data_IF_260139661955
#
_entry.id   IF_260139661955
#
_cell.length_a   1.000
_cell.length_b   1.000
_cell.length_c   1.000
_cell.angle_alpha   90.00
_cell.angle_beta   90.00
_cell.angle_gamma   90.00
#
_symmetry.space_group_name_H-M   'P 1'
#
loop_
_entity.id
_entity.type
_entity.pdbx_description
1 polymer ?
#
# COMPACT_ATOMS: atom_id res chain seq x y z
N UNK A 1 -4.13 58.67 61.06
CA UNK A 1 -3.29 58.50 61.37
C UNK A 1 -2.92 56.67 60.46
N UNK A 2 -2.64 56.42 59.77
CA UNK A 2 -1.79 55.05 59.12
C UNK A 2 -2.90 54.25 58.79
N UNK A 3 -3.47 54.35 57.72
CA UNK A 3 -4.26 53.26 56.60
C UNK A 3 -3.24 53.04 55.66
N UNK A 4 -2.56 52.13 55.50
CA UNK A 4 -1.90 51.40 54.36
C UNK A 4 -2.56 49.69 53.77
N UNK A 5 -3.26 49.63 53.20
CA UNK A 5 -3.11 49.48 51.78
C UNK A 5 -2.77 48.10 51.74
N UNK A 6 -3.85 47.58 51.59
CA UNK A 6 -3.39 46.15 50.78
C UNK A 6 -4.59 45.85 49.59
N UNK A 7 -4.04 46.68 48.32
CA UNK A 7 -4.88 46.33 47.24
C UNK A 7 -4.15 46.35 45.83
N UNK A 8 -3.25 45.51 45.98
CA UNK A 8 -2.33 45.39 44.64
C UNK A 8 -2.09 43.87 44.30
N UNK A 9 -2.11 42.67 45.09
CA UNK A 9 -2.20 41.16 45.07
C UNK A 9 -3.11 40.31 44.65
N UNK A 10 -4.72 40.52 44.69
CA UNK A 10 -5.36 39.85 43.98
C UNK A 10 -6.16 39.65 42.92
N UNK A 11 -5.43 41.38 42.04
CA UNK A 11 -5.94 41.77 40.78
C UNK A 11 -4.83 40.88 39.85
N UNK A 12 -3.73 40.95 40.45
CA UNK A 12 -2.23 40.57 39.24
C UNK A 12 -2.98 38.68 39.37
N UNK A 13 -3.31 38.09 40.02
CA UNK A 13 -3.46 36.51 40.37
C UNK A 13 -4.90 36.36 39.33
N UNK A 14 -5.83 37.49 39.69
CA UNK A 14 -7.37 36.71 38.27
C UNK A 14 -7.24 36.97 37.20
N UNK A 15 -5.79 38.40 37.02
CA UNK A 15 -5.64 38.44 35.01
C UNK A 15 -4.60 37.61 34.72
N UNK A 16 -3.61 36.50 35.83
CA UNK A 16 -3.00 35.12 35.05
C UNK A 16 -3.57 34.14 35.00
N UNK A 17 -4.83 34.05 36.03
CA UNK A 17 -5.43 32.82 35.49
C UNK A 17 -6.35 32.79 34.41
N UNK A 18 -7.09 33.49 33.95
CA UNK A 18 -8.01 33.95 33.07
C UNK A 18 -6.92 34.32 31.55
N UNK A 19 -5.85 34.13 31.50
CA UNK A 19 -4.80 34.32 30.32
C UNK A 19 -3.99 33.05 30.26
N UNK A 20 -4.39 31.78 30.96
CA UNK A 20 -4.01 30.64 30.75
C UNK A 20 -5.15 29.52 29.94
N UNK A 21 -6.33 30.36 29.67
CA UNK A 21 -6.97 29.38 28.82
C UNK A 21 -6.79 29.54 27.23
N UNK A 22 -7.21 28.88 26.18
CA UNK A 22 -7.17 28.79 25.01
C UNK A 22 -5.87 29.56 24.18
N UNK A 23 -4.66 29.24 24.58
CA UNK A 23 -3.62 28.92 23.11
C UNK A 23 -3.71 27.81 22.82
N UNK A 24 -5.04 26.81 22.82
CA UNK A 24 -5.05 25.80 21.41
C UNK A 24 -4.80 26.86 19.78
N UNK A 25 -3.79 27.23 19.17
CA UNK A 25 -3.65 27.65 18.29
C UNK A 25 -4.10 25.99 17.20
N UNK A 26 -5.01 26.71 16.95
CA UNK A 26 -5.93 24.91 15.94
C UNK A 26 -4.79 25.05 14.99
N UNK A 27 -3.74 23.74 15.36
CA UNK A 27 -2.75 23.28 13.87
C UNK A 27 -3.91 23.11 12.88
N UNK A 28 -3.11 24.12 11.77
CA UNK A 28 -3.71 24.43 10.74
C UNK A 28 -3.91 22.80 9.69
N UNK A 29 -4.79 22.29 9.45
CA UNK A 29 -5.28 20.89 8.85
C UNK A 29 -4.42 21.41 7.59
N UNK A 30 -3.29 20.24 7.06
CA UNK A 30 -2.72 19.75 5.71
C UNK A 30 -3.81 19.68 4.92
N UNK A 31 -4.19 19.14 3.56
CA UNK A 31 -4.93 18.61 2.71
C UNK A 31 -4.11 18.93 1.58
N UNK A 32 -3.63 17.24 1.30
CA UNK A 32 -3.28 16.72 0.13
C UNK A 32 -4.30 16.63 -0.52
N UNK A 33 -3.89 16.61 -2.22
CA UNK A 33 -4.20 15.89 -3.11
C UNK A 33 -3.46 15.25 -4.01
N UNK A 34 -4.01 13.80 -3.67
CA UNK A 34 -3.05 13.13 -3.67
C UNK A 34 -3.12 12.09 -5.57
N UNK A 35 -2.70 11.69 -6.17
CA UNK A 35 -2.51 10.96 -7.85
C UNK A 35 -1.84 9.69 -7.68
N UNK A 36 -2.47 8.64 -7.98
CA UNK A 36 -1.64 7.67 -8.10
C UNK A 36 -2.36 7.30 -9.84
N UNK A 37 -1.25 6.40 -10.44
CA UNK A 37 -1.12 5.80 -12.01
C UNK A 37 -0.27 4.96 -12.14
N UNK A 38 0.34 4.49 -11.60
CA UNK A 38 1.20 3.56 -11.36
C UNK A 38 1.24 2.24 -12.22
N UNK A 39 -0.02 1.73 -12.29
CA UNK A 39 -0.45 0.55 -12.83
C UNK A 39 -1.21 0.37 -14.25
N UNK A 40 -2.51 0.16 -13.59
CA UNK A 40 -4.12 -0.06 -14.08
C UNK A 40 -4.83 0.40 -13.52
N UNK A 41 -4.88 1.22 -12.36
CA UNK A 41 -5.65 2.06 -11.77
C UNK A 41 -5.56 3.49 -11.84
N UNK A 42 -6.26 4.47 -12.62
CA UNK A 42 -6.18 5.95 -12.11
C UNK A 42 -7.10 6.29 -11.05
N UNK A 43 -6.34 6.73 -10.31
CA UNK A 43 -6.74 7.52 -8.99
C UNK A 43 -6.53 8.48 -8.25
N UNK A 44 -7.53 9.34 -7.89
CA UNK A 44 -7.30 10.84 -6.89
C UNK A 44 -8.02 10.26 -5.78
N UNK A 45 -6.83 11.43 -4.47
CA UNK A 45 -7.67 10.83 -3.31
C UNK A 45 -7.65 12.94 -2.52
N UNK A 46 -8.59 13.06 -1.91
CA UNK A 46 -8.11 14.39 -0.91
C UNK A 46 -8.19 13.69 0.78
N UNK A 47 -6.72 13.71 1.29
CA UNK A 47 -6.61 13.42 2.89
C UNK A 47 -5.94 14.43 3.60
N UNK A 48 -6.37 14.80 4.56
CA UNK A 48 -6.61 15.84 5.87
C UNK A 48 -5.18 15.13 6.64
N UNK A 49 -4.01 15.71 6.99
CA UNK A 49 -3.57 15.04 8.34
C UNK A 49 -2.70 14.04 8.10
N UNK A 50 -2.87 13.49 6.75
CA UNK A 50 -1.89 12.18 6.35
C UNK A 50 -2.86 10.78 7.03
N UNK A 51 -4.14 11.13 7.69
CA UNK A 51 -4.84 9.69 8.53
C UNK A 51 -6.55 10.13 7.96
N UNK A 52 -6.96 11.56 7.71
CA UNK A 52 -8.55 11.57 7.51
C UNK A 52 -8.65 11.36 5.76
N UNK A 53 -9.20 10.81 5.52
CA UNK A 53 -9.67 10.83 4.20
C UNK A 53 -10.99 11.66 3.70
N UNK A 54 -10.86 12.26 3.04
CA UNK A 54 -12.34 12.94 2.53
C UNK A 54 -12.62 12.43 1.18
N UNK A 55 -11.86 11.60 0.27
CA UNK A 55 -12.17 11.38 -1.01
C UNK A 55 -11.17 9.85 -1.27
N UNK A 56 -11.49 9.33 -2.13
CA UNK A 56 -10.87 8.29 -2.90
C UNK A 56 -11.45 7.60 -4.15
N UNK A 57 -11.30 8.08 -5.31
CA UNK A 57 -11.90 8.10 -6.50
C UNK A 57 -10.55 7.05 -7.46
N UNK A 58 -11.44 5.77 -7.74
CA UNK A 58 -10.59 4.92 -8.56
C UNK A 58 -11.22 4.72 -9.56
N UNK A 59 -10.11 5.09 -10.55
CA UNK A 59 -10.99 4.17 -12.04
C UNK A 59 -9.94 2.79 -12.54
N UNK A 60 -10.58 1.60 -11.99
CA UNK A 60 -10.04 0.45 -12.49
C UNK A 60 -10.18 0.09 -14.44
N UNK A 61 -8.67 -0.17 -14.39
CA UNK A 61 -9.02 -0.66 -15.85
C UNK A 61 -8.64 -2.57 -15.91
N UNK A 62 -8.91 -3.14 -14.83
CA UNK A 62 -9.07 -4.43 -14.31
C UNK A 62 -9.65 -5.14 -15.73
N UNK A 63 -11.32 -4.40 -16.00
CA UNK A 63 -12.04 -4.84 -17.02
C UNK A 63 -11.16 -5.04 -18.16
N UNK A 64 -10.83 -3.71 -18.84
CA UNK A 64 -10.20 -4.31 -20.42
C UNK A 64 -8.65 -4.88 -20.18
N UNK A 65 -8.08 -5.08 -19.33
CA UNK A 65 -7.21 -6.01 -19.39
C UNK A 65 -6.99 -7.50 -18.64
N UNK A 66 -8.38 -7.78 -18.40
CA UNK A 66 -9.00 -9.08 -18.55
C UNK A 66 -9.22 -9.47 -19.92
N UNK A 67 -9.58 -8.64 -20.67
CA UNK A 67 -9.86 -9.15 -22.21
C UNK A 67 -8.50 -9.68 -22.62
N UNK A 68 -7.04 -9.52 -22.23
CA UNK A 68 -5.62 -9.52 -23.01
C UNK A 68 -5.22 -10.65 -21.70
N UNK A 69 -5.73 -11.12 -20.70
CA UNK A 69 -5.05 -11.76 -19.59
C UNK A 69 -3.61 -11.65 -18.92
N UNK A 70 -3.65 -9.67 -18.63
CA UNK A 70 -3.03 -9.22 -17.79
C UNK A 70 -2.66 -7.74 -18.27
N UNK A 71 -2.31 -6.92 -17.21
CA UNK A 71 -1.71 -5.15 -17.98
C UNK A 71 -1.04 -5.47 -19.31
N UNK A 72 -1.52 -4.55 -19.92
CA UNK A 72 -0.43 -4.31 -21.39
C UNK A 72 -0.72 -2.53 -21.28
N UNK A 73 1.24 -2.55 -20.80
CA UNK A 73 1.81 -0.86 -20.81
C UNK A 73 1.06 -0.20 -21.13
N UNK A 74 0.80 0.13 -22.95
CA UNK A 74 0.71 1.12 -23.48
C UNK A 74 -0.77 1.15 -23.50
N UNK A 75 -1.85 0.26 -23.60
CA UNK A 75 -3.39 0.46 -22.99
C UNK A 75 -3.24 1.36 -21.76
N UNK A 76 -2.84 0.62 -20.69
CA UNK A 76 -2.83 1.63 -19.61
C UNK A 76 -2.32 2.99 -19.33
N UNK A 77 -1.46 3.06 -19.88
CA UNK A 77 -0.75 4.70 -20.19
C UNK A 77 -1.85 5.72 -21.07
N UNK A 78 -2.71 5.52 -22.45
CA UNK A 78 -3.86 5.71 -22.96
C UNK A 78 -4.55 6.20 -21.86
N UNK A 79 -5.21 4.72 -21.09
CA UNK A 79 -6.42 5.18 -20.44
C UNK A 79 -6.49 5.69 -19.63
N UNK A 80 -5.33 6.47 -18.96
CA UNK A 80 -4.85 7.42 -17.66
C UNK A 80 -5.02 8.48 -18.52
N UNK A 81 -4.71 8.79 -19.33
CA UNK A 81 -5.12 10.77 -20.08
C UNK A 81 -6.51 10.12 -19.95
N UNK A 82 -7.51 9.22 -21.02
CA UNK A 82 -9.33 9.64 -20.87
C UNK A 82 -9.11 10.01 -19.51
N UNK A 83 -9.01 9.12 -18.42
CA UNK A 83 -9.60 9.52 -17.12
C UNK A 83 -8.84 10.42 -15.72
N UNK A 84 -7.77 10.94 -16.08
CA UNK A 84 -7.18 11.94 -14.70
C UNK A 84 -7.80 12.90 -14.42
N UNK A 85 -8.60 13.71 -15.26
CA UNK A 85 -9.14 14.51 -15.05
C UNK A 85 -10.29 14.46 -14.24
N UNK A 86 -11.09 13.19 -14.57
CA UNK A 86 -12.28 12.91 -14.59
C UNK A 86 -11.93 12.63 -12.88
N UNK A 87 -10.94 11.88 -12.67
CA UNK A 87 -10.84 11.48 -11.53
C UNK A 87 -10.46 12.32 -10.36
N UNK A 88 -9.86 13.33 -10.79
CA UNK A 88 -9.45 14.86 -9.25
C UNK A 88 -10.72 15.57 -9.41
N UNK A 89 -11.24 15.98 -9.98
CA UNK A 89 -12.91 16.58 -10.57
C UNK A 89 -13.31 16.19 -9.29
N UNK A 90 -13.83 15.06 -9.64
CA UNK A 90 -14.58 13.81 -8.64
C UNK A 90 -13.88 13.85 -7.25
N UNK A 91 -12.91 13.50 -7.25
CA UNK A 91 -12.05 13.42 -5.65
C UNK A 91 -12.44 15.13 -4.67
N UNK A 92 -12.29 15.85 -5.45
CA UNK A 92 -12.42 17.20 -5.40
C UNK A 92 -13.99 17.25 -4.68
N UNK A 93 -14.69 17.30 -5.46
CA UNK A 93 -16.14 17.46 -5.59
C UNK A 93 -16.95 16.67 -4.53
N UNK A 94 -15.79 15.49 -4.41
CA UNK A 94 -16.23 14.54 -2.85
C UNK A 94 -16.09 14.81 -1.50
N UNK A 95 -14.74 15.64 -1.65
CA UNK A 95 -14.27 15.78 -0.47
C UNK A 95 -14.82 17.21 -0.15
N UNK A 96 -15.66 17.96 -1.18
CA UNK A 96 -16.46 19.45 -1.29
C UNK A 96 -14.87 20.29 -0.97
N UNK A 97 -14.10 20.21 -1.97
CA UNK A 97 -13.12 21.32 -1.80
C UNK A 97 -12.75 21.27 -3.61
N UNK A 98 -11.86 22.50 -3.46
CA UNK A 98 -11.48 23.34 -4.68
C UNK A 98 -9.80 22.68 -4.59
N UNK A 99 -9.64 23.22 -5.93
CA UNK A 99 -7.72 23.42 -5.75
C UNK A 99 -7.32 24.25 -5.17
N UNK A 100 -8.31 25.15 -4.81
CA UNK A 100 -7.62 26.99 -3.74
C UNK A 100 -7.25 26.12 -2.67
N UNK A 101 -8.18 24.88 -1.76
CA UNK A 101 -8.15 24.47 -0.65
C UNK A 101 -6.91 23.40 0.23
N UNK A 102 -5.97 23.19 -1.19
CA UNK A 102 -5.27 22.56 -1.23
C UNK A 102 -3.87 22.65 -0.96
N UNK A 103 -3.36 22.46 0.46
CA UNK A 103 -1.57 23.03 0.60
C UNK A 103 -0.57 21.97 -0.10
N UNK A 104 -0.91 20.68 -0.86
CA UNK A 104 0.36 20.06 -1.63
C UNK A 104 -0.56 19.33 -2.77
N UNK A 105 0.55 18.84 -3.44
CA UNK A 105 0.11 17.77 -4.64
C UNK A 105 0.86 16.25 -4.17
N UNK A 106 0.55 15.25 -3.84
CA UNK A 106 1.54 13.84 -3.91
C UNK A 106 1.07 12.80 -5.11
N UNK A 107 1.99 12.88 -5.72
CA UNK A 107 1.64 11.85 -6.99
C UNK A 107 3.19 10.99 -6.61
N UNK A 108 2.36 9.90 -7.15
CA UNK A 108 3.80 8.60 -7.18
C UNK A 108 4.37 8.62 -8.62
N UNK A 109 5.58 8.84 -8.12
CA UNK A 109 6.88 8.53 -9.35
C UNK A 109 7.10 7.52 -9.48
N UNK A 110 6.89 6.57 -9.11
CA UNK A 110 7.63 5.00 -9.07
C UNK A 110 7.77 4.25 -7.89
N UNK A 111 7.64 3.11 -7.50
CA UNK A 111 8.19 1.98 -9.17
C UNK A 111 7.09 1.87 -9.78
N UNK A 112 6.89 1.20 -11.24
CA UNK A 112 5.56 1.44 -12.11
C UNK A 112 5.99 1.08 -13.55
N UNK A 113 4.92 1.43 -14.29
CA UNK A 113 4.79 1.35 -15.88
C UNK A 113 5.29 2.97 -16.13
N UNK A 114 6.51 3.13 -16.74
CA UNK A 114 6.94 4.36 -17.13
C UNK A 114 5.77 5.46 -17.75
N UNK A 115 5.21 4.77 -18.41
CA UNK A 115 4.14 5.38 -19.71
C UNK A 115 2.70 5.89 -18.60
N UNK A 116 2.53 5.22 -17.62
CA UNK A 116 1.19 5.48 -16.32
C UNK A 116 1.65 6.49 -15.49
N UNK A 117 2.97 5.78 -15.50
CA UNK A 117 3.90 7.11 -14.12
C UNK A 117 3.25 8.29 -14.44
N UNK A 118 3.86 8.46 -16.36
CA UNK A 118 3.83 9.93 -16.64
C UNK A 118 2.85 11.06 -16.80
N UNK A 119 1.76 9.94 -17.26
CA UNK A 119 0.83 10.84 -17.13
C UNK A 119 0.08 11.49 -15.78
N UNK A 120 0.50 10.59 -14.43
CA UNK A 120 0.10 11.19 -13.29
C UNK A 120 1.29 12.16 -12.93
N UNK A 121 2.72 11.92 -12.93
CA UNK A 121 3.37 13.31 -13.04
C UNK A 121 3.22 14.40 -13.98
N UNK A 122 2.65 14.35 -15.06
CA UNK A 122 3.02 15.31 -15.81
C UNK A 122 1.64 16.14 -15.33
N UNK A 123 0.18 15.63 -14.99
CA UNK A 123 -0.95 16.25 -14.26
C UNK A 123 -0.60 17.18 -13.20
N UNK A 124 0.17 16.23 -11.56
CA UNK A 124 0.29 16.58 -10.20
C UNK A 124 1.25 17.76 -10.74
N UNK A 125 2.76 17.80 -11.70
CA UNK A 125 3.47 18.88 -12.21
C UNK A 125 2.60 20.07 -12.86
N UNK A 126 1.16 20.08 -13.38
CA UNK A 126 0.69 21.21 -14.37
C UNK A 126 0.56 21.73 -13.39
N UNK A 127 -0.55 21.25 -12.34
CA UNK A 127 -1.77 21.61 -11.04
C UNK A 127 -0.55 22.19 -10.36
N UNK A 128 0.16 21.90 -9.56
CA UNK A 128 1.67 22.27 -9.17
C UNK A 128 1.98 23.50 -9.51
N UNK A 129 2.52 23.73 -10.40
CA UNK A 129 2.91 25.06 -11.39
C UNK A 129 1.61 26.09 -11.34
N UNK A 130 0.63 25.75 -11.76
CA UNK A 130 -0.80 26.42 -11.92
C UNK A 130 -0.93 27.39 -10.69
N UNK A 131 -0.98 26.25 -9.70
CA UNK A 131 -1.43 26.79 -8.35
C UNK A 131 -0.48 27.20 -7.11
N UNK A 132 0.62 27.37 -7.70
CA UNK A 132 2.08 27.58 -6.74
C UNK A 132 2.05 27.08 -5.64
N UNK A 133 1.40 25.82 -5.58
CA UNK A 133 1.68 24.58 -4.29
C UNK A 133 2.88 23.94 -4.23
N UNK A 134 3.11 23.16 -3.16
CA UNK A 134 4.38 22.65 -3.33
C UNK A 134 3.95 21.07 -3.57
N UNK A 135 4.70 20.47 -4.48
CA UNK A 135 4.74 19.01 -5.22
C UNK A 135 5.78 18.10 -4.68
N UNK A 136 5.11 16.71 -4.39
CA UNK A 136 5.62 15.39 -3.31
C UNK A 136 5.60 14.77 -4.16
N UNK A 137 6.49 13.82 -4.65
CA UNK A 137 7.12 12.64 -5.11
C UNK A 137 6.52 11.57 -4.38
N UNK A 138 6.10 10.75 -4.39
CA UNK A 138 5.50 9.59 -3.62
C UNK A 138 6.25 8.23 -4.21
N UNK A 139 6.55 7.20 -3.60
CA UNK A 139 6.92 6.19 -3.67
C UNK A 139 6.11 4.86 -3.86
N UNK A 140 5.82 4.41 -4.77
CA UNK A 140 4.29 3.81 -4.84
C UNK A 140 4.53 2.32 -3.70
N UNK A 141 5.54 2.16 -3.14
CA UNK A 141 5.32 0.99 -1.80
C UNK A 141 5.65 1.78 -0.56
N UNK A 142 5.52 2.85 -0.17
CA UNK A 142 5.87 3.67 0.79
C UNK A 142 4.26 4.24 0.80
N UNK A 143 3.37 4.50 -0.01
CA UNK A 143 2.11 4.56 -0.34
C UNK A 143 1.26 3.59 0.32
N UNK A 144 1.34 2.28 -0.32
CA UNK A 144 0.85 0.84 0.39
C UNK A 144 1.43 0.51 2.34
N UNK A 145 2.51 1.48 2.23
CA UNK A 145 2.53 1.33 3.83
C UNK A 145 1.97 2.22 4.52
N UNK A 146 1.86 3.35 3.38
CA UNK A 146 1.15 4.45 4.60
C UNK A 146 -0.51 4.38 4.28
N UNK A 147 -0.95 3.69 3.67
CA UNK A 147 -2.22 2.98 3.52
C UNK A 147 -3.04 2.83 5.25
N UNK A 148 -2.17 2.52 5.58
CA UNK A 148 -2.42 0.93 7.37
C UNK A 148 -2.79 2.51 7.95
N UNK A 149 -1.94 3.98 7.65
CA UNK A 149 -2.25 5.27 9.04
C UNK A 149 -3.76 5.94 8.44
N UNK A 150 -3.91 5.39 7.26
CA UNK A 150 -5.83 6.12 7.14
C UNK A 150 -6.51 4.99 8.25
N UNK A 151 -6.75 3.41 8.18
CA UNK A 151 -7.24 2.95 8.83
C UNK A 151 -7.43 2.97 10.33
N UNK A 152 -5.76 2.75 10.59
CA UNK A 152 -5.75 2.60 12.25
C UNK A 152 -4.68 3.98 12.49
N UNK A 153 -5.71 4.91 12.98
CA UNK A 153 -5.25 5.48 13.68
C UNK A 153 -4.14 6.03 14.74
N UNK A 154 -4.18 4.59 15.75
CA UNK A 154 -2.98 4.24 16.59
C UNK A 154 -1.79 3.81 15.93
N UNK A 155 -1.46 3.42 14.71
CA UNK A 155 -0.35 2.79 14.22
C UNK A 155 0.22 3.71 14.03
N UNK A 156 1.54 3.52 15.09
CA UNK A 156 3.00 4.44 14.74
C UNK A 156 4.35 3.80 14.50
N UNK A 157 5.35 4.36 13.93
CA UNK A 157 6.81 3.97 13.74
C UNK A 157 7.19 3.58 15.54
N UNK A 158 8.43 2.94 15.69
CA UNK A 158 8.40 1.37 14.72
C UNK A 158 7.92 0.67 14.45
N UNK A 159 7.58 -0.09 13.06
CA UNK A 159 6.68 -1.27 13.13
C UNK A 159 7.54 -2.05 11.97
N UNK A 160 6.97 -3.89 11.94
CA UNK A 160 7.55 -4.37 10.55
C UNK A 160 6.19 -4.67 9.61
N UNK A 161 6.47 -4.26 8.16
CA UNK A 161 5.60 -3.96 7.56
C UNK A 161 5.73 -5.45 6.07
N UNK A 162 4.37 -6.02 6.32
CA UNK A 162 4.55 -7.25 4.52
C UNK A 162 3.66 -6.48 3.64
N UNK A 163 4.90 -5.90 2.55
CA UNK A 163 4.32 -5.32 1.52
C UNK A 163 4.17 -6.87 0.41
N UNK A 164 2.40 -6.90 0.01
CA UNK A 164 2.84 -8.28 -1.28
C UNK A 164 1.37 -7.64 -1.87
N UNK A 165 1.77 -7.55 -3.17
CA UNK A 165 1.25 -7.10 -4.60
C UNK A 165 1.48 -7.52 -5.22
N UNK A 166 1.08 -7.25 -6.87
CA UNK A 166 0.92 -8.14 -7.89
C UNK A 166 2.38 -7.48 -8.36
N UNK A 167 3.11 -6.79 -8.19
CA UNK A 167 4.46 -6.66 -9.01
C UNK A 167 5.69 -6.54 -7.66
N UNK A 168 5.19 -6.51 -6.38
CA UNK A 168 6.34 -6.44 -5.14
C UNK A 168 5.96 -7.41 -4.02
N UNK A 169 6.75 -7.86 -3.48
CA UNK A 169 6.59 -8.86 -1.94
C UNK A 169 7.76 -8.33 -1.92
N UNK A 170 7.57 -7.23 -0.33
CA UNK A 170 8.98 -6.64 0.63
C UNK A 170 8.41 -7.52 1.55
N UNK A 171 9.37 -7.20 2.74
CA UNK A 171 9.39 -7.40 4.47
C UNK A 171 10.16 -6.27 4.71
N UNK A 172 9.38 -5.29 5.59
CA UNK A 172 10.06 -3.75 5.80
C UNK A 172 9.93 -3.40 6.98
N UNK A 173 11.31 -2.90 7.93
CA UNK A 173 11.23 -2.29 8.86
C UNK A 173 10.63 -1.00 9.08
N UNK A 174 9.60 -0.64 9.62
CA UNK A 174 9.00 1.02 9.36
C UNK A 174 9.81 1.39 10.25
N UNK A 175 10.99 2.31 10.33
CA UNK A 175 11.77 2.96 11.45
C UNK A 175 11.33 4.37 12.43
N UNK A 176 10.96 5.05 11.31
CA UNK A 176 10.07 6.13 11.49
C UNK A 176 9.70 6.30 10.16
N UNK A 177 8.19 7.66 9.85
CA UNK A 177 7.76 8.36 8.67
C UNK A 177 8.92 8.23 7.96
N UNK A 178 8.54 8.00 6.53
CA UNK A 178 9.66 8.20 6.06
C UNK A 178 10.61 7.56 5.55
N UNK A 179 10.90 6.16 6.51
CA UNK A 179 12.38 5.71 6.78
C UNK A 179 12.28 4.12 6.99
N UNK A 180 12.53 3.66 5.85
CA UNK A 180 12.41 2.23 5.78
C UNK A 180 13.96 1.50 5.59
N UNK A 181 13.52 0.59 5.88
CA UNK A 181 14.76 -0.51 6.12
C UNK A 181 14.41 -1.70 5.66
N UNK A 182 14.58 -2.38 4.06
CA UNK A 182 14.30 -3.56 3.58
C UNK A 182 14.58 -4.62 4.08
N UNK A 183 14.33 -5.52 4.87
CA UNK A 183 14.64 -6.88 5.57
C UNK A 183 14.64 -7.76 4.35
N UNK A 184 13.89 -8.08 3.69
CA UNK A 184 13.60 -8.92 2.17
C UNK A 184 13.17 -8.40 1.46
N UNK A 185 13.00 -8.95 -0.03
CA UNK A 185 12.27 -8.40 -1.01
C UNK A 185 12.75 -9.59 -1.94
N UNK A 186 11.32 -9.91 -2.99
CA UNK A 186 11.46 -10.85 -3.74
C UNK A 186 12.37 -11.44 -4.89
N UNK A 187 13.10 -12.44 -5.10
CA UNK A 187 14.25 -12.32 -5.95
C UNK A 187 14.10 -12.62 -7.64
N UNK A 188 12.57 -12.99 -7.64
CA UNK A 188 11.87 -13.18 -9.11
C UNK A 188 10.53 -12.46 -9.09
N UNK A 189 9.77 -13.88 -9.11
CA UNK A 189 8.20 -13.20 -9.37
C UNK A 189 7.90 -12.63 -7.97
N UNK A 190 6.77 -11.77 -8.08
CA UNK A 190 6.39 -11.53 -6.70
C UNK A 190 4.80 -12.59 -6.66
N UNK A 191 4.26 -12.48 -5.47
CA UNK A 191 3.44 -13.44 -4.63
C UNK A 191 2.01 -12.86 -5.99
N UNK A 192 2.14 -11.90 -5.91
CA UNK A 192 0.65 -11.61 -7.11
C UNK A 192 0.81 -12.35 -8.41
N UNK A 193 1.91 -11.94 -8.57
CA UNK A 193 2.26 -12.52 -10.05
C UNK A 193 2.79 -13.83 -10.11
N UNK A 194 2.87 -14.81 -9.50
CA UNK A 194 2.58 -16.15 -9.04
C UNK A 194 1.03 -16.48 -9.16
N UNK A 195 0.28 -15.46 -8.14
CA UNK A 195 -1.05 -16.27 -8.48
C UNK A 195 -1.96 -16.08 -9.72
N UNK A 196 -1.56 -14.57 -10.13
CA UNK A 196 -1.84 -14.87 -11.63
C UNK A 196 -1.20 -15.77 -12.41
N UNK A 197 -0.38 -15.89 -12.27
CA UNK A 197 0.40 -17.32 -13.35
C UNK A 197 -0.11 -18.70 -13.32
N UNK A 198 -0.56 -18.82 -11.94
CA UNK A 198 -1.14 -19.88 -11.73
C UNK A 198 -2.54 -20.03 -12.26
N UNK A 199 -3.05 -19.04 -11.63
CA UNK A 199 -4.78 -18.71 -12.31
C UNK A 199 -5.14 -19.15 -13.29
N UNK A 200 -4.20 -18.72 -14.44
CA UNK A 200 -4.44 -18.75 -15.93
C UNK A 200 -3.60 -20.13 -15.98
N UNK A 201 -2.78 -21.23 -15.07
CA UNK A 201 -2.70 -22.51 -15.85
C UNK A 201 -3.87 -23.08 -15.66
N UNK A 202 -4.42 -22.97 -14.88
CA UNK A 202 -5.73 -24.00 -13.87
C UNK A 202 -6.84 -23.02 -14.70
N UNK A 203 -6.44 -22.66 -15.75
CA UNK A 203 -8.20 -22.13 -15.88
C UNK A 203 -9.09 -20.96 -15.50
N UNK A 204 -8.56 -19.92 -14.50
CA UNK A 204 -9.39 -19.62 -13.95
C UNK A 204 -9.36 -17.48 -14.30
N UNK A 205 -8.07 -17.60 -15.31
CA UNK A 205 -7.96 -16.23 -15.68
C UNK A 205 -7.85 -15.21 -14.95
N UNK A 206 -7.94 -13.81 -15.46
CA UNK A 206 -7.19 -12.94 -14.30
C UNK A 206 -8.60 -11.86 -14.15
N UNK A 207 -8.05 -11.26 -12.77
CA UNK A 207 -7.49 -11.43 -11.87
C UNK A 207 -6.90 -12.60 -11.14
N UNK A 208 -5.86 -13.29 -10.75
CA UNK A 208 -5.97 -14.88 -10.04
C UNK A 208 -5.79 -14.63 -8.80
N UNK A 209 -5.34 -13.98 -8.18
CA UNK A 209 -5.41 -13.74 -6.55
C UNK A 209 -7.25 -13.76 -6.21
N UNK A 210 -7.90 -13.18 -6.15
CA UNK A 210 -9.62 -13.43 -5.61
C UNK A 210 -10.24 -14.48 -6.36
N UNK A 211 -9.69 -15.43 -7.69
CA UNK A 211 -10.22 -16.30 -8.30
C UNK A 211 -9.46 -17.54 -7.50
N UNK A 212 -8.23 -17.85 -6.99
CA UNK A 212 -7.59 -18.64 -6.84
C UNK A 212 -8.09 -18.45 -5.00
N UNK A 213 -7.97 -18.11 -4.31
CA UNK A 213 -8.75 -17.37 -3.41
C UNK A 213 -10.47 -18.33 -3.20
N UNK A 214 -11.27 -17.99 -4.16
CA UNK A 214 -12.24 -18.22 -4.04
C UNK A 214 -12.55 -20.06 -4.62
N UNK A 215 -11.57 -20.47 -4.85
CA UNK A 215 -11.81 -21.84 -5.49
C UNK A 215 -11.29 -22.20 -4.38
N UNK A 216 -10.11 -22.15 -4.18
CA UNK A 216 -9.73 -22.62 -3.07
C UNK A 216 -10.31 -23.16 -1.69
N UNK A 217 -11.17 -22.31 -1.48
CA UNK A 217 -11.91 -22.59 -0.14
C UNK A 217 -12.90 -23.84 -0.58
N UNK A 218 -13.19 -25.01 -1.50
CA UNK A 218 -13.78 -25.98 -1.96
C UNK A 218 -12.46 -27.19 -1.87
N UNK A 219 -11.29 -26.94 -1.77
CA UNK A 219 -10.13 -27.60 -2.03
C UNK A 219 -9.56 -28.16 -0.94
N UNK A 220 -8.70 -29.16 -0.46
CA UNK A 220 -7.71 -29.34 0.73
C UNK A 220 -6.33 -28.58 0.26
N UNK A 221 -5.87 -27.96 1.45
CA UNK A 221 -4.59 -27.12 0.98
C UNK A 221 -3.47 -28.11 1.34
N UNK A 222 -3.79 -29.46 1.37
CA UNK A 222 -2.38 -30.43 1.64
C UNK A 222 -2.83 -31.47 0.84
N UNK A 223 -3.65 -31.37 0.41
CA UNK A 223 -3.68 -32.55 -1.23
C UNK A 223 -2.60 -32.74 -1.94
N UNK A 224 -1.80 -31.07 -1.94
CA UNK A 224 -0.52 -31.55 -3.20
C UNK A 224 0.78 -31.14 -2.36
N UNK A 225 1.81 -31.76 -1.79
CA UNK A 225 2.92 -30.91 -1.66
C UNK A 225 4.06 -29.92 -2.22
N UNK A 226 3.45 -28.70 -2.55
CA UNK A 226 4.50 -27.92 -2.96
C UNK A 226 5.18 -27.60 -2.56
N UNK A 227 6.64 -26.95 -3.14
CA UNK A 227 7.57 -26.73 -2.30
C UNK A 227 7.64 -25.26 -1.45
N UNK A 228 8.64 -25.28 -0.54
CA UNK A 228 8.63 -23.66 0.17
C UNK A 228 9.67 -23.77 -0.05
N UNK A 229 10.39 -22.16 -1.35
CA UNK A 229 11.79 -22.00 -1.69
C UNK A 229 12.64 -21.19 -0.16
N UNK A 230 13.22 -21.97 0.21
CA UNK A 230 14.42 -21.25 1.05
C UNK A 230 15.46 -20.75 0.39
N UNK A 231 16.03 -19.18 0.10
CA UNK A 231 17.27 -18.71 0.09
C UNK A 231 18.35 -18.36 0.47
N UNK A 232 19.15 -18.99 -0.09
CA UNK A 232 20.66 -19.11 0.38
C UNK A 232 20.89 -17.65 0.56
N UNK A 233 21.57 -17.09 1.37
CA UNK A 233 22.08 -15.55 1.46
C UNK A 233 20.88 -14.85 1.66
N UNK A 234 19.88 -14.76 1.81
CA UNK A 234 19.05 -13.97 2.16
C UNK A 234 17.69 -14.72 3.24
N UNK A 235 17.73 -13.92 4.37
CA UNK A 235 17.02 -14.67 5.40
C UNK A 235 15.36 -14.41 5.30
N UNK A 236 15.57 -13.01 4.73
CA UNK A 236 14.19 -13.13 4.13
C UNK A 236 13.74 -12.34 2.81
N UNK A 237 14.66 -13.14 2.15
CA UNK A 237 14.00 -12.81 0.91
C UNK A 237 12.90 -13.94 0.48
N UNK A 238 12.38 -13.58 -0.61
CA UNK A 238 10.94 -14.31 -1.12
C UNK A 238 11.81 -14.88 -2.63
N UNK A 239 11.00 -16.16 -2.95
CA UNK A 239 10.92 -16.62 -4.38
C UNK A 239 9.77 -17.67 -4.67
N UNK A 240 9.05 -16.56 -5.38
CA UNK A 240 7.78 -17.66 -5.72
C UNK A 240 7.79 -18.63 -7.69
N UNK A 241 9.02 -17.65 -7.90
CA UNK A 241 9.17 -18.93 -9.46
C UNK A 241 8.76 -19.95 -9.36
N UNK A 242 10.17 -20.58 -8.80
CA UNK A 242 9.77 -22.54 -8.19
C UNK A 242 8.75 -22.69 -7.52
N UNK A 243 7.97 -22.63 -7.19
CA UNK A 243 6.50 -22.89 -6.88
C UNK A 243 5.86 -22.87 -7.73
N UNK A 244 5.79 -22.00 -8.19
CA UNK A 244 4.78 -21.63 -10.21
C UNK A 244 5.53 -23.24 -11.14
N UNK A 245 6.81 -22.83 -11.09
CA UNK A 245 7.24 -24.01 -11.74
C UNK A 245 6.96 -25.19 -11.53
N UNK A 246 6.53 -25.66 -10.41
CA UNK A 246 6.55 -26.55 -9.38
C UNK A 246 5.12 -26.87 -9.94
N UNK A 247 3.94 -26.56 -9.51
CA UNK A 247 2.59 -26.10 -10.18
C UNK A 247 2.70 -26.65 -11.79
N UNK A 248 3.43 -26.14 -12.35
CA UNK A 248 3.00 -26.20 -13.71
C UNK A 248 3.65 -27.33 -14.00
N UNK A 249 4.52 -27.97 -13.41
CA UNK A 249 5.18 -29.75 -13.97
C UNK A 249 4.32 -30.64 -13.43
N UNK A 250 3.48 -30.44 -11.81
CA UNK A 250 2.08 -31.30 -11.73
C UNK A 250 1.01 -31.72 -12.63
N UNK A 251 0.30 -30.02 -13.36
CA UNK A 251 -0.92 -30.16 -14.40
C UNK A 251 -0.12 -30.84 -15.41
N UNK A 252 1.26 -30.56 -16.14
CA UNK A 252 1.58 -31.34 -16.93
C UNK A 252 1.64 -32.71 -16.83
N UNK A 253 2.38 -33.35 -15.71
CA UNK A 253 2.34 -34.93 -15.07
C UNK A 253 0.78 -35.42 -15.18
N UNK A 254 -0.07 -34.40 -14.39
CA UNK A 254 -1.62 -35.30 -14.60
C UNK A 254 -1.96 -35.62 -16.10
N UNK A 255 -1.51 -34.30 -16.54
CA UNK A 255 -2.36 -34.41 -18.25
C UNK A 255 -1.10 -35.47 -18.64
N UNK A 256 -0.24 -35.97 -18.95
CA UNK A 256 0.56 -36.84 -19.65
C UNK A 256 0.09 -38.45 -18.93
N UNK A 257 -0.40 -38.32 -17.56
CA UNK A 257 -1.17 -39.61 -17.19
C UNK A 257 -2.34 -40.01 -17.34
N UNK A 258 -3.17 -39.32 -17.80
CA UNK A 258 -4.48 -38.97 -18.32
C UNK A 258 -4.83 -38.71 -16.76
N UNK A 259 -4.82 -38.62 -15.64
CA UNK A 259 -5.15 -37.94 -14.55
C UNK A 259 -6.04 -36.98 -14.94
N UNK A 260 -7.52 -36.36 -13.81
CA UNK A 260 -8.30 -35.84 -13.59
C UNK A 260 -7.41 -34.76 -12.56
N UNK A 261 -7.58 -33.60 -12.84
CA UNK A 261 -6.80 -32.16 -12.26
C UNK A 261 -8.11 -31.58 -11.40
N UNK A 262 -7.87 -31.91 -10.52
CA UNK A 262 -8.74 -31.01 -9.25
C UNK A 262 -7.92 -29.65 -9.37
N UNK A 263 -9.04 -28.42 -9.55
CA UNK A 263 -8.53 -27.31 -9.81
C UNK A 263 -8.32 -26.89 -8.52
N UNK A 264 -9.42 -27.08 -7.08
CA UNK A 264 -9.81 -26.50 -5.88
C UNK A 264 -8.75 -27.05 -5.13
N UNK A 265 -8.36 -28.31 -5.39
CA UNK A 265 -7.26 -28.51 -4.74
C UNK A 265 -5.87 -28.01 -5.04
N UNK A 266 -5.39 -28.11 -6.04
CA UNK A 266 -4.10 -27.64 -6.62
C UNK A 266 -4.22 -25.87 -6.49
N UNK A 267 -5.47 -25.35 -6.02
CA UNK A 267 -5.42 -23.66 -5.60
C UNK A 267 -5.32 -23.78 -4.30
N UNK A 268 -5.77 -24.69 -3.39
CA UNK A 268 -5.40 -24.04 -2.07
C UNK A 268 -4.41 -25.20 -1.67
N UNK A 269 -3.44 -26.08 -2.48
CA UNK A 269 -2.22 -26.19 -2.27
C UNK A 269 -0.98 -25.26 -2.66
N UNK A 270 -1.52 -24.41 -3.61
CA UNK A 270 -0.80 -23.25 -4.04
C UNK A 270 -0.86 -22.18 -2.76
N UNK A 271 -1.96 -22.08 -2.55
CA UNK A 271 -2.30 -20.74 -1.87
C UNK A 271 -1.45 -20.81 -0.08
N UNK A 272 -1.72 -22.30 -0.09
CA UNK A 272 -1.09 -22.57 1.08
C UNK A 272 0.36 -22.93 1.67
N UNK A 273 0.84 -22.57 -0.18
CA UNK A 273 2.61 -22.93 0.08
C UNK A 273 3.12 -21.56 0.13
N UNK A 274 2.42 -20.87 -0.53
CA UNK A 274 2.47 -18.87 -0.66
C UNK A 274 2.45 -18.40 1.05
N UNK A 275 1.17 -18.86 1.82
CA UNK A 275 0.70 -18.16 3.00
C UNK A 275 1.98 -19.19 3.99
N UNK A 276 2.56 -19.98 3.99
CA UNK A 276 3.36 -20.52 4.78
C UNK A 276 4.91 -20.08 4.58
N UNK A 277 5.13 -19.30 3.43
CA UNK A 277 6.47 -19.19 3.13
C UNK A 277 6.25 -16.77 4.11
N UNK A 278 5.29 -16.44 2.93
CA UNK A 278 4.95 -15.29 4.29
C UNK A 278 4.77 -14.76 5.15
N UNK A 279 4.13 -16.08 6.16
CA UNK A 279 3.89 -16.29 7.47
C UNK A 279 5.00 -16.23 8.39
N UNK A 280 6.05 -17.50 7.21
CA UNK A 280 7.08 -17.86 8.09
C UNK A 280 8.66 -16.83 8.14
N UNK A 281 8.37 -16.31 7.10
CA UNK A 281 9.27 -14.72 7.00
C UNK A 281 9.07 -13.47 7.84
N UNK A 282 7.48 -13.64 7.78
CA UNK A 282 7.23 -12.41 8.94
C UNK A 282 7.28 -13.13 10.73
N UNK A 283 7.06 -14.28 10.84
CA UNK A 283 7.40 -14.98 12.05
C UNK A 283 8.76 -14.75 12.36
N UNK A 284 9.30 -15.16 11.94
CA UNK A 284 11.32 -14.94 11.92
C UNK A 284 11.62 -13.31 12.20
N UNK A 285 11.19 -12.16 11.15
CA UNK A 285 11.40 -11.23 11.62
C UNK A 285 10.57 -10.40 12.77
N UNK A 286 9.94 -10.89 13.31
CA UNK A 286 8.99 -10.20 14.52
C UNK A 286 10.25 -11.00 15.71
N UNK A 287 10.37 -11.93 15.78
CA UNK A 287 11.71 -12.75 16.97
C UNK A 287 12.91 -11.77 16.51
N UNK A 288 13.22 -12.13 16.12
CA UNK A 288 14.92 -11.31 15.50
C UNK A 288 14.48 -9.98 16.33
N UNK A 289 13.63 -8.71 15.53
CA UNK A 289 13.66 -7.37 15.60
C UNK A 289 13.03 -7.27 17.05
N UNK A 290 12.52 -7.72 17.32
CA UNK A 290 11.56 -7.74 18.89
C UNK A 290 10.74 -6.91 18.69
N UNK A 291 9.56 -6.63 17.55
CA UNK A 291 8.70 -5.76 17.28
C UNK A 291 7.24 -6.44 18.06
N UNK A 292 6.32 -5.41 18.47
CA UNK A 292 5.32 -5.56 19.41
C UNK A 292 4.02 -5.33 18.02
N UNK A 293 4.85 -4.36 16.92
CA UNK A 293 3.73 -4.09 15.46
C UNK A 293 3.83 -4.96 14.47
N UNK A 294 2.50 -5.10 13.60
CA UNK A 294 3.31 -5.77 12.49
C UNK A 294 2.09 -5.65 11.33
N UNK A 295 2.49 -4.99 10.31
CA UNK A 295 0.77 -4.35 9.25
C UNK A 295 1.36 -5.21 7.98
N UNK A 296 0.30 -5.35 7.50
CA UNK A 296 0.19 -5.86 6.35
C UNK A 296 -0.59 -4.79 4.81
N UNK A 297 0.31 -5.01 3.93
CA UNK A 297 -0.12 -4.01 2.62
C UNK A 297 0.04 -4.18 1.33
N UNK A 298 -0.97 -3.74 0.18
CA UNK A 298 -0.52 -4.37 -1.37
C UNK A 298 -2.03 -5.20 -1.05
N UNK A 299 -2.18 -5.39 -2.48
CA UNK A 299 -3.46 -5.78 -3.03
C UNK A 299 -3.83 -7.68 -2.72
N UNK A 300 -2.35 -7.83 -2.61
CA UNK A 300 -2.73 -9.77 -1.86
C UNK A 300 -2.30 -9.71 -0.46
N UNK A 301 -2.86 -8.42 0.34
CA UNK A 301 -2.79 -8.66 1.59
C UNK A 301 -4.23 -8.49 1.49
N UNK A 302 -5.46 -8.20 0.79
CA UNK A 302 -6.38 -8.34 0.94
C UNK A 302 -7.40 -9.98 1.17
N UNK A 303 -6.47 -10.69 0.25
CA UNK A 303 -6.62 -12.61 0.42
C UNK A 303 -6.49 -13.16 2.00
N UNK A 304 -7.99 -13.04 1.97
CA UNK A 304 -8.63 -13.76 3.35
C UNK A 304 -7.78 -14.86 4.21
N UNK A 305 -7.62 -15.85 3.60
CA UNK A 305 -6.28 -16.90 4.16
C UNK A 305 -4.84 -16.67 4.44
N UNK A 306 -4.65 -15.73 3.48
CA UNK A 306 -3.35 -14.92 4.34
C UNK A 306 -3.59 -13.66 5.51
N UNK A 307 -4.59 -13.38 5.16
CA UNK A 307 -4.90 -11.89 6.55
C UNK A 307 -5.17 -12.86 8.01
N UNK A 308 -6.04 -14.27 7.96
CA UNK A 308 -6.53 -15.27 8.70
C UNK A 308 -4.91 -15.40 9.36
N UNK A 309 -4.19 -16.43 8.62
CA UNK A 309 -2.96 -16.82 9.11
C UNK A 309 -1.41 -15.97 9.84
N UNK A 310 -1.85 -14.84 9.27
CA UNK A 310 -1.06 -13.42 9.48
C UNK A 310 -1.42 -13.22 11.52
N UNK A 311 -3.04 -13.25 11.37
CA UNK A 311 -3.89 -12.65 12.56
C UNK A 311 -3.34 -13.51 13.69
N UNK A 312 -3.23 -15.11 13.13
CA UNK A 312 -3.26 -15.92 14.04
C UNK A 312 -1.83 -16.36 14.83
N UNK A 313 -0.92 -15.52 13.57
CA UNK A 313 0.52 -15.93 13.64
C UNK A 313 0.91 -14.53 14.89
N UNK A 314 0.61 -13.15 14.32
CA UNK A 314 0.52 -12.42 15.39
C UNK A 314 -0.24 -12.89 16.77
N UNK A 315 -1.44 -12.87 16.94
CA UNK A 315 -2.21 -13.27 18.63
C UNK A 315 -1.26 -14.08 19.52
N UNK A 316 -0.54 -15.18 19.02
CA UNK A 316 0.26 -16.20 19.32
C UNK A 316 1.93 -15.58 19.78
N UNK A 317 2.18 -14.90 18.84
CA UNK A 317 3.13 -13.59 19.51
C UNK A 317 3.05 -12.82 20.18
N UNK A 318 1.83 -12.35 20.49
CA UNK A 318 1.32 -10.86 21.21
C UNK A 318 1.57 -10.13 20.66
N UNK A 319 1.52 -9.97 19.37
CA UNK A 319 1.79 -9.41 18.48
C UNK A 319 0.75 -8.24 17.97
N UNK A 320 0.40 -6.72 17.77
CA UNK A 320 -0.35 -6.32 17.38
C UNK A 320 -0.61 -6.11 15.77
N UNK A 321 -1.97 -6.64 15.48
CA UNK A 321 -1.48 -6.91 14.22
C UNK A 321 -2.45 -5.68 13.26
N UNK A 322 -2.09 -5.26 12.34
CA UNK A 322 -2.43 -4.06 11.80
C UNK A 322 -3.06 -4.19 9.91
N UNK A 323 -4.06 -4.04 9.34
CA UNK A 323 -4.45 -3.85 7.92
C UNK A 323 -5.01 -2.77 7.68
N UNK A 324 -5.09 -2.58 6.27
CA UNK A 324 -6.14 -1.82 5.72
C UNK A 324 -7.33 -2.57 5.83
N UNK A 325 -8.71 -1.76 5.70
CA UNK A 325 -9.66 -2.52 4.33
C UNK A 325 -9.11 -2.88 2.79
N UNK A 326 -9.85 -3.72 2.77
CA UNK A 326 -9.77 -4.05 1.22
C UNK A 326 -9.46 -3.02 0.20
N UNK A 327 -10.11 -1.98 0.19
CA UNK A 327 -10.59 -0.91 -0.93
C UNK A 327 -8.99 0.06 -0.75
N UNK A 328 -8.21 -0.20 0.49
CA UNK A 328 -6.89 0.26 0.45
C UNK A 328 -5.66 -0.10 0.37
N UNK A 329 -6.04 -1.76 0.19
CA UNK A 329 -4.34 -2.52 -0.29
C UNK A 329 -4.58 -2.86 -1.58
N UNK A 330 -5.65 -2.09 -2.06
CA UNK A 330 -5.30 -2.34 -3.81
C UNK A 330 -4.73 -0.59 -4.05
N UNK A 331 -4.18 -0.59 -5.61
CA UNK A 331 -3.34 0.69 -5.81
C UNK A 331 -4.77 1.66 -5.84
N UNK A 332 -4.44 2.86 -5.45
CA UNK A 332 -5.29 4.19 -4.90
C UNK A 332 -4.67 5.28 -4.74
N UNK A 333 -5.29 6.04 -4.47
CA UNK A 333 -4.12 8.06 -4.54
C UNK A 333 -4.58 7.48 -2.82
N UNK A 334 -5.43 7.60 -2.37
CA UNK A 334 -5.71 7.68 -0.67
C UNK A 334 -4.43 7.17 0.37
N UNK A 335 -3.67 6.15 -0.39
CA UNK A 335 -2.10 5.50 0.49
C UNK A 335 -1.27 6.44 -0.03
N UNK A 336 -1.14 7.13 -1.37
CA UNK A 336 -0.24 8.27 -2.18
C UNK A 336 -0.54 9.91 -1.11
N UNK A 337 -1.68 9.96 -0.78
CA UNK A 337 -1.84 11.12 0.21
C UNK A 337 -1.47 11.21 1.81
N UNK A 338 -1.16 9.89 2.11
CA UNK A 338 -0.43 9.42 3.32
C UNK A 338 0.43 9.68 3.44
N UNK A 339 1.20 9.11 2.40
CA UNK A 339 2.38 8.85 2.65
C UNK A 339 3.46 10.48 2.42
N UNK A 340 2.43 10.95 1.30
CA UNK A 340 3.04 12.47 0.83
C UNK A 340 2.59 13.54 2.21
N UNK A 341 1.84 13.24 2.69
CA UNK A 341 1.59 14.32 4.24
C UNK A 341 2.76 14.58 5.20
N UNK A 342 3.25 13.08 5.18
CA UNK A 342 4.35 12.62 6.24
C UNK A 342 5.77 13.15 5.43
N UNK A 343 6.12 13.13 4.22
CA UNK A 343 6.84 13.29 3.45
C UNK A 343 6.69 15.15 3.68
N UNK A 344 5.43 15.81 3.43
CA UNK A 344 5.78 17.46 3.29
C UNK A 344 6.11 17.92 4.61
N UNK A 345 5.22 17.30 5.61
CA UNK A 345 5.84 17.91 7.36
C UNK A 345 7.42 17.81 7.44
N UNK A 346 7.67 16.82 6.66
CA UNK A 346 9.32 16.36 7.04
C UNK A 346 10.04 17.36 6.27
N UNK A 347 9.67 18.16 5.25
CA UNK A 347 9.98 19.01 4.72
C UNK A 347 10.64 18.68 3.35
N UNK A 348 10.15 17.41 2.39
CA UNK A 348 10.56 17.10 1.04
C UNK A 348 9.53 18.03 0.04
N UNK A 349 10.31 18.13 -0.67
CA UNK A 349 9.62 18.84 -1.67
C UNK A 349 10.14 18.29 -3.10
N UNK A 350 9.52 18.42 -4.28
CA UNK A 350 9.89 17.40 -5.62
C UNK A 350 9.90 19.06 -6.30
N UNK A 351 10.81 19.24 -7.38
CA UNK A 351 10.46 20.26 -8.38
C UNK A 351 9.94 19.66 -9.40
N UNK A 352 9.91 20.91 -10.38
CA UNK A 352 9.16 20.69 -11.97
C UNK A 352 9.81 19.55 -12.69
N UNK A 353 11.12 19.22 -12.35
CA UNK A 353 12.40 18.36 -12.88
C UNK A 353 11.51 17.08 -13.00
N UNK A 354 10.85 16.59 -11.67
CA UNK A 354 10.89 15.03 -11.13
C UNK A 354 9.68 14.73 -12.55
N UNK A 355 10.79 13.07 -12.65
CA UNK A 355 10.45 12.55 -13.54
C UNK A 355 10.11 10.63 -13.19
N UNK A 356 9.51 9.83 -14.01
CA UNK A 356 9.10 9.05 -13.80
C UNK A 356 10.25 7.94 -13.80
N UNK A 357 10.37 7.04 -12.26
CA UNK A 357 11.59 5.81 -12.26
C UNK A 357 10.73 4.79 -12.45
N UNK A 358 10.70 4.06 -12.95
CA UNK A 358 10.06 3.11 -13.64
C UNK A 358 10.63 1.34 -12.25
N UNK A 359 11.91 1.81 -12.08
CA UNK A 359 12.27 0.73 -10.94
C UNK A 359 12.97 1.56 -9.61
N UNK A 360 12.63 2.56 -9.14
CA UNK A 360 13.24 3.26 -8.00
C UNK A 360 12.64 2.29 -7.24
N UNK A 361 13.80 2.08 -6.67
CA UNK A 361 14.04 1.06 -5.07
C UNK A 361 13.55 1.86 -3.61
N UNK A 362 12.97 1.53 -2.52
CA UNK A 362 12.32 2.24 -1.43
C UNK A 362 13.74 2.36 -0.88
N UNK A 363 13.68 3.30 -0.31
CA UNK A 363 14.72 4.06 0.88
C UNK A 363 16.18 4.95 0.06
N UNK A 364 15.85 4.90 -1.39
CA UNK A 364 16.83 5.88 -2.19
C UNK A 364 16.19 7.31 -2.99
#
# INVERSE_FOLDING_TARGET
>A
EISLGLVGSEMCIRDRCNKMTENTETKKEIKILAIESSCDETAAAVVVNGRDLRSNVISSQIALHTLYGGVVPEIASRKHIEKINQVIEQALSDAHMTLDDIDAIGVTYGPGLVGALLVGVAEAKAIAYARNIPLVGVHHIEGHISANYIENKDLEPPFLALVVSGGHTHLVRVVDYGKYEILGRTRDDAAGEAFDKVARAIGLGYPGGPKIEKVSHEGDPHSIEFPRAKIVGGVYDFSFSGLKSAVLNYLNGCRMKGLEINQADVAASFQQAVTDVLVGHAENAIDEFKMDKFAIAGGVASNGVIRHAMEKMCARKGVKFYRPSPILCTDNAAMIGAAAYYDFIAGKRSGLDLNAVPNLKLGE
#
